data_IF_887117098990
#
_entry.id   IF_887117098990
#
_cell.length_a   1.000
_cell.length_b   1.000
_cell.length_c   1.000
_cell.angle_alpha   90.00
_cell.angle_beta   90.00
_cell.angle_gamma   90.00
#
_symmetry.space_group_name_H-M   'P 1'
#
loop_
_entity.id
_entity.type
_entity.pdbx_description
1 polymer ?
#
# COMPACT_ATOMS: atom_id res chain seq x y z
N UNK A 1 21.53 -16.87 39.09
CA UNK A 1 21.50 -15.74 39.17
C UNK A 1 20.99 -15.14 37.58
N UNK A 2 19.64 -15.02 37.40
CA UNK A 2 18.92 -15.49 36.18
C UNK A 2 18.72 -13.65 35.89
N UNK A 3 18.92 -13.73 34.28
CA UNK A 3 19.02 -12.29 34.11
C UNK A 3 17.82 -12.26 33.41
N UNK A 4 16.56 -11.49 34.17
CA UNK A 4 15.49 -11.38 33.99
C UNK A 4 15.31 -10.30 32.57
N UNK A 5 15.63 -10.49 31.69
CA UNK A 5 15.34 -10.36 30.13
C UNK A 5 14.03 -9.45 30.46
N UNK A 6 14.40 -7.96 29.99
CA UNK A 6 12.78 -7.04 30.22
C UNK A 6 12.52 -7.47 29.13
N UNK A 7 11.41 -7.89 28.87
CA UNK A 7 10.56 -8.10 27.40
C UNK A 7 9.35 -6.56 27.42
N UNK A 8 10.21 -5.39 26.90
CA UNK A 8 9.68 -4.41 26.75
C UNK A 8 8.62 -4.64 25.54
N UNK A 9 7.32 -5.48 25.56
CA UNK A 9 6.58 -5.40 24.47
C UNK A 9 6.17 -4.01 24.05
N UNK A 10 6.85 -2.94 23.25
CA UNK A 10 6.33 -1.93 22.95
C UNK A 10 4.98 -2.22 22.22
N UNK A 11 4.02 -1.43 22.63
CA UNK A 11 2.53 -1.45 22.24
C UNK A 11 2.47 0.16 21.97
N UNK A 12 2.18 0.66 20.23
CA UNK A 12 1.19 1.73 20.40
C UNK A 12 0.05 1.97 21.08
N UNK A 13 -0.40 3.09 21.22
CA UNK A 13 -1.87 3.23 21.53
C UNK A 13 -2.30 3.04 20.87
N UNK A 14 -3.82 2.55 20.72
CA UNK A 14 -4.75 2.47 19.45
C UNK A 14 -5.30 3.45 19.52
N UNK A 15 -5.14 4.70 19.90
CA UNK A 15 -5.94 5.99 19.50
C UNK A 15 -5.26 6.57 18.46
N UNK A 16 -3.54 6.92 19.06
CA UNK A 16 -2.31 7.36 18.05
C UNK A 16 -2.52 6.64 16.56
N UNK A 17 -2.74 5.26 16.60
CA UNK A 17 -2.92 4.20 14.95
C UNK A 17 -3.98 5.06 14.25
N UNK A 18 -5.45 5.07 14.68
CA UNK A 18 -6.54 5.90 14.29
C UNK A 18 -6.56 6.66 13.59
N UNK A 19 -5.86 8.07 14.39
CA UNK A 19 -5.49 8.87 14.22
C UNK A 19 -4.07 9.10 12.87
N UNK A 20 -3.58 8.70 12.78
CA UNK A 20 -2.52 8.20 11.37
C UNK A 20 -3.51 7.68 10.59
N UNK A 21 -3.99 6.45 11.06
CA UNK A 21 -5.59 6.15 9.81
C UNK A 21 -5.62 6.61 8.77
N UNK A 22 -6.53 7.97 9.45
CA UNK A 22 -7.05 9.06 9.56
C UNK A 22 -6.51 10.76 9.05
N UNK A 23 -5.31 10.52 8.70
CA UNK A 23 -4.36 10.92 7.84
C UNK A 23 -4.78 12.52 9.58
N UNK A 24 -4.89 12.44 10.52
CA UNK A 24 -5.04 13.59 11.28
C UNK A 24 -3.54 14.02 12.02
N UNK A 25 -2.82 12.49 11.87
CA UNK A 25 -1.72 12.62 13.02
C UNK A 25 -0.57 12.15 12.22
N UNK A 26 0.95 12.78 12.28
CA UNK A 26 1.79 11.94 12.06
C UNK A 26 3.00 11.14 13.11
N UNK A 27 3.38 10.01 13.43
CA UNK A 27 3.80 9.48 14.62
C UNK A 27 5.51 9.56 14.04
N UNK A 28 6.45 10.47 15.07
CA UNK A 28 7.67 10.07 14.77
C UNK A 28 8.24 9.38 15.95
N UNK A 29 9.31 8.07 15.48
CA UNK A 29 9.56 7.37 16.38
C UNK A 29 10.97 7.04 15.30
N UNK A 30 11.93 5.68 16.47
CA UNK A 30 12.71 4.81 15.85
C UNK A 30 12.42 4.20 14.31
N UNK A 31 13.47 3.95 13.33
CA UNK A 31 12.92 3.16 12.20
C UNK A 31 12.83 1.82 12.53
N UNK A 32 13.10 1.31 13.45
CA UNK A 32 12.75 -0.07 13.88
C UNK A 32 12.13 -0.34 14.73
N UNK A 33 11.53 0.33 15.67
CA UNK A 33 10.11 0.82 15.91
C UNK A 33 9.08 0.72 15.22
N UNK A 34 8.98 1.98 14.26
CA UNK A 34 8.16 2.01 13.41
C UNK A 34 7.72 0.64 12.36
N UNK A 35 8.95 -0.16 11.85
CA UNK A 35 9.06 -1.29 11.30
C UNK A 35 8.04 -1.92 12.44
N UNK A 36 8.51 -3.05 13.39
CA UNK A 36 7.43 -3.31 14.35
C UNK A 36 6.60 -3.14 14.22
N UNK A 37 5.68 -1.87 14.44
CA UNK A 37 4.59 -1.88 14.14
C UNK A 37 3.93 -1.77 13.40
N UNK A 38 4.19 -1.24 12.07
CA UNK A 38 3.95 -1.57 10.91
C UNK A 38 3.82 -2.72 10.25
N UNK A 39 4.70 -3.76 11.13
CA UNK A 39 4.34 -5.61 10.31
C UNK A 39 3.36 -6.32 11.74
N UNK A 40 3.32 -5.37 12.98
CA UNK A 40 2.21 -6.03 13.65
C UNK A 40 0.73 -6.02 13.38
N UNK A 41 0.21 -4.49 12.91
CA UNK A 41 -0.38 -4.28 11.86
C UNK A 41 -1.05 -5.07 10.76
N UNK A 42 0.02 -5.11 10.19
CA UNK A 42 -0.10 -5.65 8.40
C UNK A 42 -0.58 -6.92 9.23
N UNK A 43 0.14 -7.73 10.05
CA UNK A 43 -0.51 -9.00 10.92
C UNK A 43 -2.01 -9.15 11.44
N UNK A 44 -2.07 -7.73 11.77
CA UNK A 44 -3.68 -7.80 12.40
C UNK A 44 -4.80 -7.47 11.00
N UNK A 45 -5.04 -6.68 10.21
CA UNK A 45 -5.57 -6.03 9.33
C UNK A 45 -5.25 -6.95 8.09
N UNK A 46 -3.84 -7.36 7.63
CA UNK A 46 -3.68 -7.75 6.57
C UNK A 46 -3.91 -6.60 5.35
N UNK A 47 -3.65 -5.28 5.73
CA UNK A 47 -3.59 -4.06 4.77
C UNK A 47 -2.30 -3.41 4.77
N UNK A 48 -1.94 -2.47 4.09
CA UNK A 48 -0.61 -1.81 3.72
C UNK A 48 -1.09 -0.18 3.81
N UNK A 49 -1.62 0.03 5.38
CA UNK A 49 -2.23 1.44 5.66
C UNK A 49 -1.06 2.24 5.67
N UNK A 50 -0.06 1.75 6.06
CA UNK A 50 1.29 3.08 6.59
C UNK A 50 2.56 2.57 6.03
N UNK A 51 3.47 3.84 5.95
CA UNK A 51 4.31 4.00 5.47
C UNK A 51 5.35 4.82 5.84
N UNK A 52 6.67 4.72 5.60
CA UNK A 52 7.68 4.86 6.44
C UNK A 52 8.66 6.25 6.19
N UNK A 53 8.36 7.78 6.26
CA UNK A 53 9.11 8.40 5.78
C UNK A 53 10.51 7.83 5.20
N UNK A 54 11.22 8.22 4.05
CA UNK A 54 12.31 7.84 3.73
C UNK A 54 13.57 8.56 4.38
N UNK A 55 13.36 10.07 4.69
CA UNK A 55 13.98 10.87 5.66
C UNK A 55 14.27 10.15 6.73
N UNK A 56 15.58 10.23 7.46
CA UNK A 56 16.21 10.14 8.97
C UNK A 56 16.14 11.13 9.26
N UNK A 57 16.21 11.95 10.05
CA UNK A 57 15.97 13.34 10.60
C UNK A 57 17.20 13.12 11.61
N UNK A 58 17.56 11.81 12.48
CA UNK A 58 18.87 12.22 13.82
C UNK A 58 19.18 10.42 13.28
N UNK A 59 20.37 10.21 13.40
CA UNK A 59 21.27 9.04 13.32
C UNK A 59 21.50 9.07 15.40
N UNK A 60 20.92 7.22 15.18
CA UNK A 60 20.51 6.91 16.61
C UNK A 60 21.69 6.21 16.87
N UNK A 61 22.61 5.71 17.73
CA UNK A 61 23.45 5.20 18.34
C UNK A 61 22.86 4.37 19.73
N UNK A 62 22.62 3.10 19.14
CA UNK A 62 22.76 2.79 20.80
C UNK A 62 23.74 1.64 21.45
N UNK A 63 23.96 2.42 23.16
CA UNK A 63 24.93 1.80 23.67
C UNK A 63 24.59 0.97 24.66
N UNK A 64 25.46 0.44 25.44
CA UNK A 64 24.95 -0.42 26.64
C UNK A 64 25.19 0.44 27.69
N UNK A 65 24.32 1.12 28.53
CA UNK A 65 24.75 1.42 29.95
C UNK A 65 25.46 0.73 31.14
N UNK A 66 26.12 1.37 31.83
CA UNK A 66 26.76 0.75 32.46
C UNK A 66 27.07 1.51 34.22
N UNK A 67 27.27 1.13 35.51
CA UNK A 67 27.91 2.16 36.32
C UNK A 67 28.84 2.65 35.90
N UNK A 68 28.56 4.48 36.90
CA UNK A 68 29.72 5.31 36.49
C UNK A 68 31.06 3.93 37.37
N UNK A 69 32.16 4.21 36.70
CA UNK A 69 33.50 3.76 37.32
C UNK A 69 33.57 2.41 37.66
N UNK A 70 32.71 1.60 37.03
CA UNK A 70 33.12 -0.10 36.54
C UNK A 70 34.47 -0.14 36.35
N UNK A 71 35.31 -1.46 36.33
CA UNK A 71 36.20 -1.57 35.32
C UNK A 71 36.22 -2.44 34.44
N UNK A 72 35.03 -2.80 34.18
CA UNK A 72 34.29 -3.56 33.37
C UNK A 72 33.91 -3.19 31.84
N UNK A 73 34.21 -1.54 31.94
CA UNK A 73 33.74 -0.74 30.81
C UNK A 73 34.89 -1.51 29.51
N UNK A 74 35.91 -1.17 29.82
CA UNK A 74 36.80 -1.82 28.66
C UNK A 74 37.03 -2.72 28.31
N UNK A 75 36.38 -3.67 29.16
CA UNK A 75 36.35 -5.41 28.30
C UNK A 75 34.93 -4.99 27.55
N UNK A 76 33.79 -4.43 28.37
CA UNK A 76 32.64 -4.77 27.47
C UNK A 76 32.66 -3.89 25.79
N UNK A 77 33.41 -2.94 25.79
CA UNK A 77 34.05 -1.70 25.28
C UNK A 77 34.98 -2.68 23.39
N UNK A 78 35.94 -3.20 24.26
CA UNK A 78 36.47 -4.18 23.52
C UNK A 78 35.44 -5.44 22.58
N UNK A 79 34.94 -6.03 23.79
CA UNK A 79 33.96 -7.31 22.84
C UNK A 79 32.85 -6.99 22.28
N UNK A 80 32.24 -5.92 22.38
CA UNK A 80 31.27 -5.09 21.14
C UNK A 80 32.21 -4.23 20.08
N UNK A 81 33.16 -3.91 20.36
CA UNK A 81 34.06 -4.01 19.07
C UNK A 81 34.03 -5.11 18.34
N UNK A 82 35.09 -5.77 18.24
CA UNK A 82 35.15 -7.21 17.86
C UNK A 82 33.91 -7.96 17.24
N UNK A 83 32.66 -7.36 18.02
CA UNK A 83 31.33 -8.15 17.55
C UNK A 83 30.98 -7.28 16.14
N UNK A 84 31.24 -6.21 16.55
CA UNK A 84 31.13 -5.24 15.23
C UNK A 84 31.89 -5.58 14.15
N UNK A 85 33.29 -5.71 14.40
CA UNK A 85 34.12 -6.13 13.21
C UNK A 85 33.43 -7.14 12.75
N UNK A 86 33.35 -8.50 13.19
CA UNK A 86 33.33 -9.33 12.66
C UNK A 86 31.68 -9.43 12.01
N UNK A 87 30.92 -8.62 12.23
CA UNK A 87 29.65 -8.32 11.40
C UNK A 87 28.50 -9.06 12.37
N UNK A 88 28.52 -9.36 13.17
CA UNK A 88 27.65 -10.46 14.21
C UNK A 88 26.25 -9.66 14.89
N UNK A 89 26.63 -8.19 15.04
CA UNK A 89 25.05 -7.18 15.38
C UNK A 89 25.00 -7.06 14.05
N UNK A 90 25.33 -7.04 12.88
CA UNK A 90 23.92 -6.94 11.83
C UNK A 90 23.53 -8.40 11.03
N UNK A 91 24.35 -9.32 11.18
CA UNK A 91 23.88 -10.28 11.48
C UNK A 91 22.44 -10.64 12.14
N UNK A 92 22.50 -10.63 13.32
CA UNK A 92 21.45 -10.18 14.77
C UNK A 92 20.17 -9.12 14.06
N UNK A 93 20.79 -8.01 13.37
CA UNK A 93 19.95 -7.06 12.98
C UNK A 93 19.21 -7.94 12.24
N UNK A 94 19.39 -8.16 11.13
CA UNK A 94 18.84 -8.36 9.75
C UNK A 94 18.12 -10.08 10.63
N UNK A 95 18.20 -11.19 11.22
CA UNK A 95 17.84 -12.36 11.92
C UNK A 95 16.73 -11.57 13.11
N UNK A 96 16.44 -10.88 13.57
CA UNK A 96 15.29 -10.30 14.48
C UNK A 96 14.34 -9.16 13.88
N UNK A 97 15.07 -8.31 12.86
CA UNK A 97 14.15 -7.24 12.33
C UNK A 97 12.73 -8.08 11.63
N UNK A 98 12.11 -7.44 10.99
CA UNK A 98 10.60 -8.01 10.33
C UNK A 98 11.81 -7.81 9.08
N UNK A 99 11.57 -9.49 8.67
CA UNK A 99 11.86 -9.10 6.97
C UNK A 99 10.81 -8.42 6.14
N UNK A 100 11.80 -7.27 5.04
CA UNK A 100 10.71 -6.57 4.29
C UNK A 100 9.93 -7.52 3.70
N UNK A 101 8.75 -6.75 3.84
CA UNK A 101 7.59 -8.10 2.79
C UNK A 101 7.22 -6.67 2.16
N UNK A 102 6.03 -7.29 1.68
CA UNK A 102 4.89 -7.01 0.45
C UNK A 102 4.48 -4.78 0.70
N UNK A 103 4.25 -4.36 1.89
CA UNK A 103 4.30 -3.55 2.36
C UNK A 103 5.48 -2.56 2.00
N UNK A 104 6.69 -3.11 2.45
CA UNK A 104 7.90 -2.18 2.78
C UNK A 104 8.52 -1.64 1.33
N UNK A 105 7.73 -3.17 0.30
CA UNK A 105 8.42 -2.62 -1.25
C UNK A 105 6.91 -1.78 -2.07
N UNK A 106 5.78 -1.88 -1.51
CA UNK A 106 4.71 -0.78 -1.85
C UNK A 106 4.99 0.47 -1.64
N UNK A 107 5.99 0.85 -1.20
CA UNK A 107 6.73 2.15 -1.06
C UNK A 107 7.81 2.58 -2.86
N UNK A 108 8.45 0.98 -3.33
CA UNK A 108 8.54 1.05 -4.51
C UNK A 108 7.82 0.47 -6.14
N UNK A 109 6.25 0.11 -5.00
CA UNK A 109 5.17 -0.58 -6.10
C UNK A 109 4.38 0.71 -6.59
N UNK A 110 4.72 1.75 -5.56
CA UNK A 110 3.72 2.81 -6.06
C UNK A 110 4.40 4.01 -7.59
N UNK A 111 5.40 3.36 -7.79
CA UNK A 111 6.06 4.18 -8.65
C UNK A 111 7.37 3.44 -9.14
N UNK A 112 7.55 2.54 -10.65
CA UNK A 112 8.20 1.64 -11.35
C UNK A 112 8.57 0.39 -11.44
N UNK A 113 7.83 -0.69 -12.42
CA UNK A 113 8.36 -1.27 -13.27
C UNK A 113 6.94 -1.94 -13.71
N UNK A 114 5.81 -1.54 -13.71
CA UNK A 114 4.75 -2.14 -14.48
C UNK A 114 4.42 -0.99 -15.74
N UNK A 115 4.54 -0.88 -16.69
CA UNK A 115 4.16 -0.45 -18.18
C UNK A 115 3.49 -1.36 -18.47
N UNK A 116 2.35 -1.86 -17.65
CA UNK A 116 1.17 -2.85 -18.06
C UNK A 116 0.15 -1.30 -17.61
N UNK A 117 -0.01 -0.32 -19.09
CA UNK A 117 -1.24 0.08 -19.04
C UNK A 117 -2.24 -0.52 -18.20
N UNK A 118 -2.43 0.88 -16.80
CA UNK A 118 -3.47 0.16 -16.03
C UNK A 118 -4.82 0.32 -17.14
N UNK A 119 -5.75 -0.68 -16.54
CA UNK A 119 -6.75 -0.76 -17.46
C UNK A 119 -7.69 0.65 -17.05
N UNK A 120 -7.65 1.16 -15.77
CA UNK A 120 -8.41 2.06 -15.11
C UNK A 120 -7.96 3.20 -16.13
N UNK A 121 -7.33 3.82 -16.56
CA UNK A 121 -6.59 5.11 -17.37
C UNK A 121 -7.41 4.91 -18.71
N UNK A 122 -7.71 3.45 -19.26
CA UNK A 122 -7.86 3.37 -20.66
C UNK A 122 -9.68 3.29 -20.70
N UNK A 123 -10.08 3.21 -19.17
CA UNK A 123 -11.43 3.15 -18.14
C UNK A 123 -12.81 3.94 -19.16
N UNK A 124 -11.69 5.08 -19.65
CA UNK A 124 -13.05 6.39 -20.00
C UNK A 124 -12.78 6.33 -21.73
N UNK A 125 -11.90 5.88 -22.45
CA UNK A 125 -12.22 5.87 -23.81
C UNK A 125 -13.01 4.65 -24.29
N UNK A 126 -13.37 3.29 -23.36
CA UNK A 126 -13.93 2.22 -23.96
C UNK A 126 -15.12 2.81 -23.63
N UNK A 127 -16.13 3.59 -22.40
CA UNK A 127 -16.92 3.91 -21.92
C UNK A 127 -17.63 4.84 -23.54
N UNK A 128 -16.76 5.94 -23.76
CA UNK A 128 -16.70 7.05 -25.16
C UNK A 128 -17.39 6.13 -25.88
N UNK A 129 -16.87 4.76 -26.16
CA UNK A 129 -16.53 3.56 -27.62
C UNK A 129 -17.79 3.43 -27.02
N UNK A 130 -18.22 2.61 -26.49
CA UNK A 130 -19.15 2.34 -25.86
C UNK A 130 -20.56 2.65 -26.48
N UNK A 131 -20.54 4.09 -25.48
CA UNK A 131 -21.75 4.99 -25.94
C UNK A 131 -21.53 5.32 -26.97
N UNK A 132 -20.66 5.58 -27.86
CA UNK A 132 -20.89 5.52 -29.45
C UNK A 132 -21.48 5.05 -30.10
N UNK A 133 -21.27 3.85 -30.30
CA UNK A 133 -21.92 2.83 -30.84
C UNK A 133 -23.14 2.49 -30.06
N UNK A 134 -23.98 2.40 -29.12
CA UNK A 134 -25.02 2.23 -28.73
C UNK A 134 -26.24 3.48 -29.29
N UNK A 135 -25.51 4.51 -29.11
CA UNK A 135 -26.28 5.30 -29.81
C UNK A 135 -26.80 5.66 -31.45
N UNK A 136 -25.28 4.96 -32.45
CA UNK A 136 -25.32 5.15 -33.52
C UNK A 136 -26.41 3.23 -33.66
N UNK A 137 -26.52 2.22 -32.55
CA UNK A 137 -27.21 1.33 -33.09
C UNK A 137 -28.60 1.86 -33.02
N UNK A 138 -28.93 2.59 -31.83
CA UNK A 138 -30.44 3.21 -31.55
C UNK A 138 -30.81 3.85 -32.57
N UNK A 139 -29.89 4.72 -33.06
CA UNK A 139 -30.65 5.74 -34.61
C UNK A 139 -30.90 4.59 -35.74
N UNK A 140 -30.03 3.70 -35.96
CA UNK A 140 -30.30 3.02 -37.05
C UNK A 140 -31.55 2.13 -36.90
N UNK A 141 -32.01 1.48 -35.15
CA UNK A 141 -33.39 0.98 -35.33
C UNK A 141 -34.54 1.94 -35.37
N UNK A 142 -34.43 3.19 -35.08
CA UNK A 142 -35.18 4.37 -35.16
C UNK A 142 -35.57 4.50 -36.41
N UNK A 143 -34.55 4.77 -37.13
CA UNK A 143 -35.21 4.93 -38.58
C UNK A 143 -35.60 3.73 -39.00
N UNK A 144 -34.88 2.19 -38.99
CA UNK A 144 -36.04 1.27 -39.33
C UNK A 144 -37.34 0.84 -38.99
N UNK A 145 -37.64 1.51 -37.60
CA UNK A 145 -38.77 1.33 -37.00
C UNK A 145 -39.78 2.25 -37.90
N UNK A 146 -39.13 3.72 -37.98
CA UNK A 146 -39.82 4.52 -38.51
C UNK A 146 -40.36 4.23 -39.94
N UNK A 147 -39.28 3.87 -40.59
CA UNK A 147 -39.52 3.32 -42.29
C UNK A 147 -40.86 2.11 -42.24
N UNK A 148 -40.55 1.25 -41.21
CA UNK A 148 -41.61 -0.06 -41.04
C UNK A 148 -42.61 0.67 -40.63
N UNK A 149 -43.16 1.35 -40.03
CA UNK A 149 -44.45 1.93 -39.63
C UNK A 149 -44.63 2.65 -40.93
N UNK A 150 -44.06 3.54 -41.60
CA UNK A 150 -44.45 4.60 -42.60
C UNK A 150 -45.03 3.65 -43.71
N UNK A 151 -44.29 2.51 -44.50
CA UNK A 151 -44.60 1.89 -45.14
C UNK A 151 -45.59 0.66 -45.02
N UNK A 152 -45.78 0.41 -43.78
CA UNK A 152 -47.29 -0.23 -42.93
C UNK A 152 -48.68 0.49 -43.05
N UNK A 153 -48.41 2.20 -43.05
CA UNK A 153 -49.20 3.00 -42.77
C UNK A 153 -49.64 3.30 -44.57
N UNK A 154 -48.57 3.25 -45.10
CA UNK A 154 -48.51 3.06 -46.78
C UNK A 154 -49.48 2.28 -47.46
N UNK A 155 -49.06 1.05 -46.92
CA UNK A 155 -49.89 -0.28 -47.56
C UNK A 155 -51.12 -0.35 -46.73
N UNK A 156 -51.66 0.06 -45.66
CA UNK A 156 -53.11 0.04 -45.23
C UNK A 156 -53.74 1.06 -46.05
N UNK A 157 -53.33 2.40 -46.55
CA UNK A 157 -54.36 3.09 -47.18
C UNK A 157 -54.02 2.63 -48.88
N UNK A 158 -53.59 2.21 -49.62
CA UNK A 158 -53.82 1.59 -50.40
C UNK A 158 -54.52 -0.21 -50.68
N UNK A 159 -56.16 0.03 -50.60
CA UNK A 159 -56.14 -1.16 -50.96
C UNK A 159 -56.79 -0.71 -52.67
N UNK A 160 -56.62 -2.17 -53.68
CA UNK A 160 -56.37 -1.92 -54.85
C UNK A 160 -58.35 -2.41 -54.80
N UNK A 161 -58.59 -1.11 -55.50
CA UNK A 161 -60.00 -1.60 -56.34
C UNK A 161 -60.01 -2.22 -57.14
N UNK A 162 -60.48 -3.68 -56.61
CA UNK A 162 -61.07 -4.90 -57.69
C UNK A 162 -62.61 -4.31 -57.92
N UNK A 163 -62.78 -4.25 -59.61
CA UNK A 163 -64.20 -4.47 -60.17
C UNK A 163 -65.41 -4.87 -59.58
#
# INVERSE_FOLDING_TARGET
>A
RTIRWCKTSFKVNTRIISDIQNGKHIYIDRKTILAFVMKQEFIRTNRCDFSLGEEEFLEEHLAMALPVHTPYLKIFNSRIYEMHKVGLIQKWLVDYLPKRDKCWDAKLSGESNTHTVNMDDMQGSFFLLFLGVSLGIMLIIAEYLYHKWKTTQEKHVIQPYVS
#
